data_IF_900532043632
#
_entry.id   IF_900532043632
#
_cell.length_a   1.000
_cell.length_b   1.000
_cell.length_c   1.000
_cell.angle_alpha   90.00
_cell.angle_beta   90.00
_cell.angle_gamma   90.00
#
_symmetry.space_group_name_H-M   'P 1'
#
loop_
_entity.id
_entity.type
_entity.pdbx_description
1 polymer ?
#
# COMPACT_ATOMS: atom_id res chain seq x y z
N UNK A 1 -27.44 -5.08 -3.68
CA UNK A 1 -28.28 -6.25 -3.21
C UNK A 1 -28.26 -6.18 -1.55
N UNK A 2 -27.27 -4.82 -0.92
CA UNK A 2 -26.92 -5.29 0.76
C UNK A 2 -28.23 -4.65 1.48
N UNK A 3 -29.41 -4.37 1.21
CA UNK A 3 -30.49 -4.00 1.61
C UNK A 3 -31.21 -4.98 2.30
N UNK A 4 -31.52 -6.04 1.17
CA UNK A 4 -31.86 -7.62 2.08
C UNK A 4 -31.37 -7.65 2.91
N UNK A 5 -29.88 -7.92 3.18
CA UNK A 5 -29.13 -8.93 4.14
C UNK A 5 -29.19 -7.32 5.31
N UNK A 6 -29.07 -5.91 5.42
CA UNK A 6 -29.59 -5.40 6.00
C UNK A 6 -30.85 -5.48 7.33
N UNK A 7 -31.69 -5.53 6.22
CA UNK A 7 -32.94 -5.81 7.01
C UNK A 7 -33.11 -7.05 7.84
N UNK A 8 -32.61 -8.04 7.35
CA UNK A 8 -32.58 -9.90 7.84
C UNK A 8 -31.80 -9.26 9.28
N UNK A 9 -30.47 -8.76 9.11
CA UNK A 9 -29.68 -8.57 10.27
C UNK A 9 -30.57 -7.64 11.38
N UNK A 10 -31.34 -6.87 10.84
CA UNK A 10 -31.79 -6.23 11.88
C UNK A 10 -33.16 -6.84 12.41
N UNK A 11 -33.26 -7.87 12.16
CA UNK A 11 -34.71 -8.85 12.82
C UNK A 11 -34.21 -10.01 13.59
N UNK A 12 -32.70 -10.61 12.87
CA UNK A 12 -32.17 -11.06 14.14
C UNK A 12 -31.60 -10.48 15.44
N UNK A 13 -31.07 -9.70 15.41
CA UNK A 13 -31.28 -8.63 16.63
C UNK A 13 -32.03 -8.03 17.74
N UNK A 14 -33.67 -7.91 17.30
CA UNK A 14 -34.83 -7.77 17.59
C UNK A 14 -34.91 -8.85 18.39
N UNK A 15 -34.60 -9.95 17.72
CA UNK A 15 -35.22 -11.48 18.49
C UNK A 15 -34.76 -12.03 19.63
N UNK A 16 -33.66 -11.03 19.99
CA UNK A 16 -33.05 -11.11 21.36
C UNK A 16 -31.92 -12.41 21.36
N UNK A 17 -31.72 -13.10 20.45
CA UNK A 17 -31.14 -13.89 19.79
C UNK A 17 -29.46 -13.64 20.72
N UNK A 18 -29.59 -14.28 21.98
CA UNK A 18 -27.92 -14.53 22.52
C UNK A 18 -26.89 -15.05 22.33
N UNK A 19 -26.47 -14.24 20.99
CA UNK A 19 -25.77 -14.68 19.51
C UNK A 19 -24.00 -14.37 20.90
N UNK A 20 -24.27 -13.47 21.52
CA UNK A 20 -22.92 -13.03 22.64
C UNK A 20 -22.27 -14.60 23.07
N UNK A 21 -22.84 -15.24 23.21
CA UNK A 21 -22.57 -16.56 23.76
C UNK A 21 -21.36 -18.05 22.77
N UNK A 22 -22.19 -17.66 21.64
CA UNK A 22 -21.87 -18.29 20.46
C UNK A 22 -21.37 -17.71 19.42
N UNK A 23 -20.81 -16.49 19.17
CA UNK A 23 -20.60 -15.34 18.16
C UNK A 23 -19.13 -16.10 18.16
N UNK A 24 -18.29 -16.30 19.29
CA UNK A 24 -17.16 -16.40 18.99
C UNK A 24 -16.79 -17.95 18.14
N UNK A 25 -17.70 -18.62 18.78
CA UNK A 25 -17.67 -20.19 17.77
C UNK A 25 -17.62 -19.82 16.63
N UNK A 26 -18.90 -19.22 15.68
CA UNK A 26 -19.48 -19.15 14.73
C UNK A 26 -18.09 -18.22 13.92
N UNK A 27 -17.18 -16.95 14.43
CA UNK A 27 -16.25 -16.18 13.87
C UNK A 27 -14.77 -16.90 13.96
N UNK A 28 -15.15 -18.09 14.67
CA UNK A 28 -13.68 -19.00 14.82
C UNK A 28 -14.41 -19.85 13.69
N UNK A 29 -15.32 -20.30 13.02
CA UNK A 29 -15.78 -21.25 12.08
C UNK A 29 -15.22 -20.59 10.59
N UNK A 30 -15.63 -19.22 10.30
CA UNK A 30 -15.63 -18.24 9.44
C UNK A 30 -13.92 -17.91 9.15
N UNK A 31 -13.17 -18.18 10.51
CA UNK A 31 -11.88 -17.58 10.28
C UNK A 31 -11.15 -18.86 9.58
N UNK A 32 -11.69 -20.14 10.38
CA UNK A 32 -10.97 -21.23 9.62
C UNK A 32 -10.86 -21.79 8.52
N UNK A 33 -12.17 -21.83 8.04
CA UNK A 33 -12.49 -21.60 6.23
C UNK A 33 -11.84 -21.18 5.58
N UNK A 34 -10.60 -19.87 6.11
CA UNK A 34 -10.00 -18.75 5.33
C UNK A 34 -8.45 -19.55 6.00
N UNK A 35 -8.18 -20.58 5.96
CA UNK A 35 -6.64 -21.15 6.07
C UNK A 35 -6.06 -20.45 4.93
N UNK A 36 -5.72 -19.18 4.59
CA UNK A 36 -4.43 -19.02 3.87
C UNK A 36 -3.52 -19.79 3.57
N UNK A 37 -3.42 -20.24 2.52
CA UNK A 37 -2.22 -21.12 1.81
C UNK A 37 -0.78 -20.34 2.17
N UNK A 38 0.16 -20.84 2.75
CA UNK A 38 1.46 -19.92 3.04
C UNK A 38 2.12 -19.53 1.48
N UNK A 39 1.82 -18.49 1.17
CA UNK A 39 2.73 -18.16 -0.20
C UNK A 39 3.77 -18.38 0.06
N UNK A 40 4.36 -19.45 -0.89
CA UNK A 40 5.61 -19.25 -0.55
C UNK A 40 5.94 -18.32 -1.59
N UNK A 41 7.07 -17.57 -0.82
CA UNK A 41 7.69 -16.60 -1.02
C UNK A 41 8.58 -17.11 -1.62
N UNK A 42 8.74 -16.92 -3.32
CA UNK A 42 9.71 -16.81 -4.46
C UNK A 42 10.95 -15.94 -3.94
N UNK A 43 11.78 -16.87 -2.92
CA UNK A 43 13.11 -15.91 -3.18
C UNK A 43 13.60 -15.31 -4.63
N UNK A 44 13.37 -14.44 -5.25
CA UNK A 44 13.65 -14.00 -6.77
C UNK A 44 15.65 -14.18 -6.23
N UNK A 45 16.14 -15.37 -6.35
CA UNK A 45 17.62 -14.92 -6.39
C UNK A 45 18.09 -13.97 -7.14
N UNK A 46 18.70 -12.89 -6.69
CA UNK A 46 19.32 -11.94 -7.36
C UNK A 46 20.43 -11.93 -8.15
N UNK A 47 20.49 -12.61 -9.13
CA UNK A 47 21.31 -12.99 -10.66
C UNK A 47 21.83 -11.77 -10.95
N UNK A 48 22.67 -10.53 -10.33
CA UNK A 48 23.45 -9.95 -10.94
C UNK A 48 24.27 -8.99 -9.86
N UNK A 49 25.20 -9.82 -9.59
CA UNK A 49 25.97 -8.63 -8.57
C UNK A 49 27.17 -7.76 -8.84
N UNK A 50 26.68 -7.37 -9.97
CA UNK A 50 28.11 -6.61 -11.07
C UNK A 50 27.45 -5.16 -11.69
N UNK A 51 25.88 -5.71 -11.90
CA UNK A 51 25.33 -4.49 -12.09
C UNK A 51 24.37 -3.25 -11.48
N UNK A 52 24.14 -4.09 -10.34
CA UNK A 52 23.53 -3.32 -8.99
C UNK A 52 23.80 -2.20 -7.99
N UNK A 53 25.65 -2.12 -8.39
CA UNK A 53 25.76 -1.03 -7.61
C UNK A 53 25.91 -0.21 -8.67
N UNK A 54 26.14 -0.46 -9.77
CA UNK A 54 26.17 1.09 -11.08
C UNK A 54 24.77 1.61 -10.68
N UNK A 55 23.69 0.66 -10.63
CA UNK A 55 22.25 0.86 -10.83
C UNK A 55 21.61 1.82 -9.36
N UNK A 56 22.80 1.53 -8.29
CA UNK A 56 22.25 1.87 -7.32
C UNK A 56 22.95 3.15 -6.85
N UNK A 57 24.21 3.60 -7.76
CA UNK A 57 24.79 4.70 -7.49
C UNK A 57 23.95 6.27 -8.50
N UNK A 58 23.66 5.44 -9.54
CA UNK A 58 22.66 6.60 -10.49
C UNK A 58 21.23 6.34 -9.84
N UNK A 59 20.71 5.38 -9.16
CA UNK A 59 19.48 5.93 -8.50
C UNK A 59 19.55 7.17 -7.54
N UNK A 60 20.72 6.83 -6.54
CA UNK A 60 21.19 7.62 -5.48
C UNK A 60 21.41 9.00 -6.16
N UNK A 61 22.26 9.49 -7.17
CA UNK A 61 22.37 11.03 -8.19
C UNK A 61 21.26 11.23 -8.37
N UNK A 62 20.07 10.54 -9.44
CA UNK A 62 18.82 10.66 -9.16
C UNK A 62 18.06 11.84 -7.62
N UNK A 63 18.25 10.66 -7.31
CA UNK A 63 17.43 11.29 -5.69
C UNK A 63 18.24 12.51 -5.08
N UNK A 64 19.15 12.65 -5.37
CA UNK A 64 19.73 14.07 -4.52
C UNK A 64 19.02 14.70 -5.38
N UNK A 65 19.52 14.89 -6.66
CA UNK A 65 18.98 15.84 -7.95
C UNK A 65 17.71 16.29 -7.40
N UNK A 66 16.50 15.41 -7.17
CA UNK A 66 15.23 15.67 -6.40
C UNK A 66 14.92 16.06 -5.60
N UNK A 67 15.73 15.81 -4.34
CA UNK A 67 15.68 16.54 -2.93
C UNK A 67 16.36 17.92 -3.04
N UNK A 68 17.02 18.14 -3.63
CA UNK A 68 17.87 19.50 -4.19
C UNK A 68 16.66 20.44 -4.47
N UNK A 69 15.99 20.00 -5.56
CA UNK A 69 14.74 20.40 -6.11
C UNK A 69 13.72 20.91 -4.87
N UNK A 70 13.19 19.86 -3.83
CA UNK A 70 12.42 19.66 -3.09
C UNK A 70 12.84 20.83 -2.02
N UNK A 71 14.13 20.72 -2.05
CA UNK A 71 14.58 22.04 -1.11
C UNK A 71 13.97 23.48 -1.57
N UNK A 72 14.59 23.54 -3.01
CA UNK A 72 14.40 24.64 -3.57
C UNK A 72 12.67 25.03 -3.71
N UNK A 73 11.97 24.30 -3.93
CA UNK A 73 10.10 24.68 -4.19
C UNK A 73 9.88 25.16 -2.16
N UNK A 74 10.83 24.34 -1.26
CA UNK A 74 9.84 24.59 -0.07
C UNK A 74 10.18 25.84 0.54
N UNK A 75 12.03 26.36 0.15
CA UNK A 75 12.48 27.51 0.40
C UNK A 75 11.44 28.69 -0.51
N UNK A 76 11.82 28.60 -1.83
CA UNK A 76 11.57 29.79 -2.63
C UNK A 76 9.94 29.68 -3.42
N UNK A 77 9.94 28.72 -3.38
CA UNK A 77 8.22 27.87 -4.26
C UNK A 77 8.61 27.47 -5.31
N UNK A 78 7.25 27.48 -6.20
CA UNK A 78 7.42 26.56 -7.74
C UNK A 78 8.18 27.24 -8.39
N UNK A 79 7.66 28.52 -8.55
CA UNK A 79 8.35 29.40 -9.65
C UNK A 79 9.66 29.68 -9.89
N UNK A 80 10.55 29.40 -8.58
CA UNK A 80 11.97 29.46 -8.97
C UNK A 80 12.56 28.20 -9.28
N UNK A 81 11.71 27.27 -10.31
CA UNK A 81 12.28 26.13 -10.64
C UNK A 81 12.46 26.56 -12.11
N UNK A 82 13.76 25.83 -12.69
CA UNK A 82 14.30 25.67 -14.57
C UNK A 82 13.87 24.60 -14.80
N UNK A 83 13.31 25.08 -15.99
CA UNK A 83 12.18 24.04 -16.45
C UNK A 83 13.21 22.73 -16.90
N UNK A 84 14.43 22.80 -16.74
CA UNK A 84 14.78 21.10 -16.31
C UNK A 84 14.48 20.34 -14.91
N UNK A 85 14.44 21.34 -13.88
CA UNK A 85 14.25 20.79 -12.42
C UNK A 85 12.38 20.61 -12.33
N UNK A 86 11.66 21.35 -13.31
CA UNK A 86 10.34 21.03 -13.45
C UNK A 86 9.80 19.61 -13.78
N UNK A 87 10.80 19.68 -15.46
CA UNK A 87 10.71 18.07 -15.96
C UNK A 87 10.89 17.01 -14.66
N UNK A 88 12.00 17.13 -14.48
CA UNK A 88 12.57 16.11 -13.49
C UNK A 88 11.73 15.46 -12.57
N UNK A 89 10.63 16.53 -11.97
CA UNK A 89 9.80 16.64 -11.21
C UNK A 89 8.56 15.76 -11.62
N UNK A 90 8.13 16.37 -13.21
CA UNK A 90 7.28 15.27 -13.71
C UNK A 90 7.12 13.88 -13.64
N UNK A 91 8.70 13.87 -14.71
CA UNK A 91 9.18 12.40 -14.68
C UNK A 91 9.29 11.56 -13.46
N UNK A 92 9.02 11.65 -11.94
CA UNK A 92 8.71 11.40 -10.87
C UNK A 92 7.47 10.97 -10.40
N UNK A 93 7.11 12.01 -10.97
CA UNK A 93 5.37 12.30 -10.29
C UNK A 93 4.42 10.89 -11.52
N UNK A 94 5.27 9.89 -12.47
CA UNK A 94 4.78 9.36 -13.12
C UNK A 94 4.43 7.96 -12.51
#
# INVERSE_FOLDING_TARGET
>A
GGAMFGYLYIILLKKGYDISLNFYNIIGFFNFTKTRKPRKKSRKKRSSKGNDDLFRSKKSEKQKKINIVLEKISKSGYDSLTKEEKELLFKESK
#
